data_IF_144290847839
#
_entry.id   IF_144290847839
#
_cell.length_a   1.000
_cell.length_b   1.000
_cell.length_c   1.000
_cell.angle_alpha   90.00
_cell.angle_beta   90.00
_cell.angle_gamma   90.00
#
_symmetry.space_group_name_H-M   'P 1'
#
loop_
_entity.id
_entity.type
_entity.pdbx_description
1 polymer ?
#
# COMPACT_ATOMS: atom_id res chain seq x y z
N UNK A 1 -12.79 22.48 -2.65
CA UNK A 1 -13.31 21.25 -2.43
C UNK A 1 -12.77 20.01 -3.28
N UNK A 2 -12.25 19.42 -3.01
CA UNK A 2 -12.06 18.06 -3.69
C UNK A 2 -12.86 17.35 -4.48
N UNK A 3 -12.55 17.20 -6.15
CA UNK A 3 -13.92 16.70 -6.95
C UNK A 3 -13.44 14.87 -6.47
N UNK A 4 -14.33 14.05 -5.81
CA UNK A 4 -14.20 12.91 -6.03
C UNK A 4 -14.65 12.37 -6.81
N UNK A 5 -15.60 12.62 -7.89
CA UNK A 5 -15.98 11.54 -9.33
C UNK A 5 -14.78 11.82 -10.19
N UNK A 6 -13.99 12.83 -10.12
CA UNK A 6 -12.08 12.85 -10.70
C UNK A 6 -11.82 12.12 -9.54
N UNK A 7 -11.30 11.78 -8.46
CA UNK A 7 -10.43 11.22 -7.92
C UNK A 7 -11.01 10.24 -7.72
N UNK A 8 -12.04 9.01 -8.09
CA UNK A 8 -12.61 8.21 -8.27
C UNK A 8 -11.86 7.52 -9.56
N UNK A 9 -12.02 8.24 -10.46
CA UNK A 9 -11.63 8.20 -11.83
C UNK A 9 -10.17 7.61 -12.47
N UNK A 10 -9.35 9.11 -11.33
CA UNK A 10 -7.83 9.00 -11.28
C UNK A 10 -7.48 7.13 -10.88
N UNK A 11 -7.91 7.14 -9.31
CA UNK A 11 -8.04 5.70 -8.73
C UNK A 11 -7.83 4.78 -9.38
N UNK A 12 -9.25 4.79 -10.43
CA UNK A 12 -9.87 3.62 -11.41
C UNK A 12 -8.53 3.59 -12.26
N UNK A 13 -7.94 4.52 -12.98
CA UNK A 13 -7.20 4.47 -13.92
C UNK A 13 -5.82 3.86 -13.41
N UNK A 14 -5.39 4.57 -12.87
CA UNK A 14 -4.42 4.32 -11.81
C UNK A 14 -4.15 2.73 -11.67
N UNK A 15 -5.60 1.95 -11.05
CA UNK A 15 -5.64 0.68 -10.93
C UNK A 15 -5.47 -0.37 -11.84
N UNK A 16 -6.13 0.13 -12.62
CA UNK A 16 -6.67 -1.24 -13.81
C UNK A 16 -5.51 -0.57 -15.15
N UNK A 17 -4.87 0.21 -14.85
CA UNK A 17 -3.40 1.01 -15.79
C UNK A 17 -4.13 0.75 -17.32
N UNK A 18 -5.44 0.92 -17.50
CA UNK A 18 -5.93 1.68 -18.39
C UNK A 18 -7.30 2.46 -18.36
N UNK A 19 -7.84 3.63 -19.21
CA UNK A 19 -8.94 4.06 -19.55
C UNK A 19 -9.93 3.73 -19.61
N UNK A 20 -9.84 2.25 -20.48
CA UNK A 20 -10.84 1.55 -20.94
C UNK A 20 -11.41 0.71 -19.83
N UNK A 21 -10.44 -0.01 -18.89
CA UNK A 21 -10.47 -0.85 -18.15
C UNK A 21 -11.47 0.20 -16.81
N UNK A 22 -10.83 1.07 -16.51
CA UNK A 22 -11.31 1.81 -15.76
C UNK A 22 -12.67 2.58 -16.10
N UNK A 23 -13.24 2.97 -17.33
CA UNK A 23 -14.46 2.99 -17.56
C UNK A 23 -15.29 2.11 -17.71
N UNK A 24 -15.20 0.85 -17.70
CA UNK A 24 -15.65 -0.20 -17.64
C UNK A 24 -16.07 -0.39 -15.96
N UNK A 25 -14.95 -0.62 -15.54
CA UNK A 25 -15.16 -0.90 -14.17
C UNK A 25 -15.77 0.64 -13.12
N UNK A 26 -15.80 1.55 -13.90
CA UNK A 26 -16.63 2.74 -12.91
C UNK A 26 -18.23 2.66 -13.96
N UNK A 27 -18.64 2.18 -14.53
CA UNK A 27 -19.57 2.43 -15.44
C UNK A 27 -20.18 3.15 -16.56
N UNK A 28 -18.76 3.63 -16.68
CA UNK A 28 -19.37 5.14 -17.55
C UNK A 28 -18.53 5.11 -19.02
N UNK A 29 -18.44 5.73 -19.74
CA UNK A 29 -17.53 5.83 -21.38
C UNK A 29 -16.32 6.33 -20.57
N UNK A 30 -15.09 5.79 -22.06
CA UNK A 30 -13.84 6.13 -21.64
C UNK A 30 -13.53 7.60 -21.93
N UNK A 31 -14.29 8.16 -22.54
CA UNK A 31 -14.55 9.97 -22.80
C UNK A 31 -14.46 10.61 -21.53
N UNK A 32 -15.92 10.10 -20.97
CA UNK A 32 -16.06 10.75 -19.25
C UNK A 32 -15.03 10.31 -18.89
N UNK A 33 -14.30 9.59 -18.59
CA UNK A 33 -12.97 9.96 -17.35
C UNK A 33 -12.55 10.01 -17.72
N UNK A 34 -11.58 10.78 -19.30
CA UNK A 34 -10.83 11.36 -20.06
C UNK A 34 -11.04 12.49 -18.94
N UNK A 35 -12.26 13.44 -19.29
CA UNK A 35 -12.97 14.63 -19.25
C UNK A 35 -12.41 14.82 -17.72
N UNK A 36 -13.05 13.92 -16.87
CA UNK A 36 -12.83 13.94 -15.37
C UNK A 36 -11.50 14.04 -14.58
N UNK A 37 -10.47 13.42 -15.54
CA UNK A 37 -9.48 13.20 -15.32
C UNK A 37 -8.40 14.55 -15.66
N UNK A 38 -9.06 15.10 -16.83
CA UNK A 38 -8.14 16.36 -17.09
C UNK A 38 -8.81 17.74 -16.10
N UNK A 39 -10.23 18.07 -16.06
CA UNK A 39 -10.69 18.52 -14.80
C UNK A 39 -10.36 18.51 -13.37
N UNK A 40 -9.69 17.41 -13.22
CA UNK A 40 -9.27 17.51 -11.93
C UNK A 40 -7.55 17.72 -12.13
N UNK A 41 -6.76 17.28 -13.56
CA UNK A 41 -5.93 17.95 -13.33
C UNK A 41 -5.70 19.62 -13.82
N UNK A 42 -6.80 20.35 -14.05
CA UNK A 42 -6.96 21.36 -14.20
C UNK A 42 -6.91 22.39 -12.78
N UNK A 43 -7.52 21.64 -12.30
CA UNK A 43 -8.13 22.12 -11.08
C UNK A 43 -6.49 22.08 -9.81
N UNK A 44 -6.24 20.72 -9.78
CA UNK A 44 -4.35 20.70 -9.29
C UNK A 44 -3.76 21.03 -9.69
N UNK A 45 -3.69 22.22 -11.09
CA UNK A 45 -2.51 22.10 -11.81
C UNK A 45 -1.09 21.63 -12.35
N UNK A 46 -1.88 20.33 -11.93
CA UNK A 46 -0.44 19.03 -12.83
C UNK A 46 -0.91 18.34 -12.83
N UNK A 47 -0.04 17.30 -13.72
CA UNK A 47 -0.43 16.13 -14.77
C UNK A 47 -0.29 15.00 -13.29
N UNK A 48 -1.27 14.42 -13.46
CA UNK A 48 -1.66 13.32 -12.99
C UNK A 48 -1.53 11.78 -13.32
N UNK A 49 -1.52 11.80 -14.13
CA UNK A 49 -1.74 10.06 -15.25
C UNK A 49 -0.71 10.72 -15.77
N UNK A 50 0.54 9.81 -16.18
CA UNK A 50 1.66 9.59 -17.53
C UNK A 50 0.72 8.19 -18.11
N UNK A 51 0.38 8.88 -19.46
CA UNK A 51 -0.24 7.84 -20.22
C UNK A 51 0.99 6.80 -20.90
N UNK A 52 0.75 5.50 -20.86
CA UNK A 52 1.51 4.55 -20.85
C UNK A 52 1.09 3.29 -21.28
N UNK A 53 1.47 2.11 -21.46
CA UNK A 53 0.47 0.69 -21.22
C UNK A 53 1.51 -0.08 -20.58
N UNK A 54 1.45 0.12 -18.80
CA UNK A 54 0.22 0.30 -18.56
C UNK A 54 -0.01 1.99 -18.41
N UNK A 55 -0.99 2.76 -18.07
CA UNK A 55 -1.19 3.72 -17.44
C UNK A 55 -0.38 4.14 -15.74
N UNK A 56 0.14 5.07 -15.38
CA UNK A 56 0.90 5.06 -14.19
C UNK A 56 0.89 6.62 -13.90
N UNK A 57 0.55 6.95 -12.09
CA UNK A 57 0.49 7.59 -11.86
C UNK A 57 1.50 9.00 -11.69
N UNK A 58 1.49 9.82 -11.56
CA UNK A 58 2.66 11.20 -11.65
C UNK A 58 2.79 10.86 -9.72
N UNK A 59 4.34 11.30 -9.13
CA UNK A 59 3.83 11.55 -8.06
C UNK A 59 2.55 12.28 -7.10
N UNK A 60 2.15 13.64 -7.73
CA UNK A 60 0.90 14.18 -7.08
C UNK A 60 -0.74 12.57 -7.31
N UNK A 61 -0.32 12.15 -8.63
CA UNK A 61 -1.64 11.32 -8.41
C UNK A 61 -1.50 10.28 -7.96
N UNK A 62 -0.54 9.48 -7.32
CA UNK A 62 -0.21 8.67 -6.30
C UNK A 62 -0.72 9.11 -4.88
N UNK A 63 -0.10 10.22 -4.93
CA UNK A 63 -0.42 11.03 -3.50
C UNK A 63 -2.17 11.16 -2.84
N UNK A 64 -3.03 11.57 -4.37
CA UNK A 64 -4.24 11.45 -4.39
C UNK A 64 -5.24 10.21 -4.64
N UNK A 65 -4.43 9.21 -4.90
CA UNK A 65 -5.15 7.87 -4.78
C UNK A 65 -5.12 7.15 -3.70
N UNK A 66 -3.67 7.41 -2.98
CA UNK A 66 -3.65 7.29 -1.50
C UNK A 66 -5.06 7.64 -0.75
N UNK A 67 -4.58 9.31 -0.50
CA UNK A 67 -6.07 10.16 -0.31
C UNK A 67 -7.57 9.36 -0.27
N UNK A 68 -7.52 8.89 -1.44
CA UNK A 68 -9.60 8.11 -1.37
C UNK A 68 -9.05 6.71 -1.15
N UNK A 69 -8.32 6.07 -0.96
CA UNK A 69 -7.92 4.97 -0.18
C UNK A 69 -7.82 4.93 0.97
N UNK A 70 -7.51 6.22 2.03
CA UNK A 70 -7.30 6.51 3.02
C UNK A 70 -9.38 6.81 3.70
N UNK A 71 -9.99 8.06 2.69
CA UNK A 71 -11.24 8.06 2.71
C UNK A 71 -12.44 6.73 2.65
N UNK A 72 -11.67 5.76 2.14
CA UNK A 72 -12.90 4.27 1.95
C UNK A 72 -12.50 3.95 3.39
N UNK A 73 -10.79 3.71 3.87
CA UNK A 73 -10.78 3.16 5.32
C UNK A 73 -12.11 3.60 6.05
N UNK A 74 -12.12 5.12 6.24
CA UNK A 74 -13.20 6.12 7.02
C UNK A 74 -14.22 5.92 6.67
N UNK A 75 -14.78 5.71 5.78
CA UNK A 75 -16.24 5.69 5.15
C UNK A 75 -16.40 3.75 5.85
N UNK A 76 -15.35 3.39 5.68
CA UNK A 76 -15.58 1.78 6.13
C UNK A 76 -15.36 1.57 7.97
N UNK A 77 -14.92 2.41 8.44
CA UNK A 77 -14.99 2.54 9.94
C UNK A 77 -16.25 3.22 10.25
N UNK A 78 -16.95 4.17 9.52
CA UNK A 78 -18.22 4.62 10.10
C UNK A 78 -19.40 3.36 9.47
N UNK A 79 -19.67 3.17 8.57
CA UNK A 79 -20.29 1.71 8.08
C UNK A 79 -20.58 0.60 9.52
N UNK A 80 -19.36 -0.03 9.65
CA UNK A 80 -19.24 -0.58 10.87
C UNK A 80 -19.53 -0.14 12.48
N UNK A 81 -19.48 1.15 12.40
CA UNK A 81 -20.01 1.73 14.06
C UNK A 81 -21.76 1.88 13.89
N UNK A 82 -22.22 2.50 13.05
CA UNK A 82 -23.34 3.01 12.50
C UNK A 82 -23.67 2.48 11.13
N UNK A 83 -24.07 1.20 11.39
CA UNK A 83 -24.87 0.36 10.31
C UNK A 83 -26.11 1.12 9.37
N UNK A 84 -26.71 1.47 9.92
CA UNK A 84 -28.17 2.19 9.36
C UNK A 84 -27.81 3.52 8.81
N UNK A 85 -26.76 3.93 8.93
CA UNK A 85 -26.40 5.07 7.99
C UNK A 85 -25.95 5.12 6.80
N UNK A 86 -25.71 3.85 6.48
CA UNK A 86 -25.38 3.69 5.12
C UNK A 86 -25.71 3.07 4.29
N UNK A 87 -26.51 2.96 3.56
CA UNK A 87 -27.39 1.86 2.61
C UNK A 87 -26.50 0.89 2.58
N UNK A 88 -27.08 -0.23 2.55
CA UNK A 88 -26.28 -1.76 1.92
C UNK A 88 -26.23 -1.26 0.23
N UNK A 89 -24.99 -1.23 0.30
CA UNK A 89 -25.26 -0.95 -1.58
C UNK A 89 -23.67 -1.23 -1.58
N UNK A 90 -23.14 -2.06 -2.87
CA UNK A 90 -21.99 -1.98 -3.06
C UNK A 90 -20.66 -1.86 -2.30
N UNK A 91 -20.34 -2.28 -1.13
CA UNK A 91 -19.18 -1.36 -0.26
C UNK A 91 -17.87 -2.57 -1.16
N UNK A 92 -16.96 -1.72 -1.97
CA UNK A 92 -16.01 -2.21 -2.01
C UNK A 92 -15.19 -2.59 -1.10
N UNK A 93 -14.24 -3.81 -0.87
CA UNK A 93 -13.70 -3.92 0.36
C UNK A 93 -12.37 -2.79 0.39
N UNK A 94 -12.42 -2.05 1.02
CA UNK A 94 -11.02 -1.39 1.16
C UNK A 94 -9.78 -2.27 0.93
N UNK A 95 -9.01 -1.53 0.57
CA UNK A 95 -7.45 -2.29 0.38
C UNK A 95 -5.64 -1.32 0.84
N UNK A 96 -5.71 -2.27 2.05
CA UNK A 96 -4.73 -1.74 2.74
C UNK A 96 -3.61 -1.49 1.73
N UNK A 97 -2.36 -0.92 1.81
CA UNK A 97 -1.14 -1.29 0.67
C UNK A 97 -0.10 -1.16 1.94
N UNK A 98 0.42 -2.30 1.95
CA UNK A 98 1.91 -2.11 2.79
C UNK A 98 3.00 -2.66 2.76
N UNK A 99 3.96 -1.79 2.94
CA UNK A 99 5.42 -2.56 2.47
C UNK A 99 5.95 -3.40 3.41
N UNK A 100 6.45 -4.66 3.58
CA UNK A 100 7.05 -4.83 4.73
C UNK A 100 8.30 -6.07 3.86
N UNK A 101 9.30 -5.59 4.91
CA UNK A 101 10.52 -6.58 4.51
C UNK A 101 10.35 -7.96 4.34
N UNK A 102 11.54 -8.56 3.76
CA UNK A 102 11.34 -10.38 3.56
C UNK A 102 11.52 -10.58 5.07
N UNK A 103 12.46 -10.26 5.50
CA UNK A 103 12.71 -10.84 7.22
C UNK A 103 11.45 -10.97 8.16
N UNK A 104 10.42 -10.00 7.81
CA UNK A 104 9.70 -9.59 8.59
C UNK A 104 8.70 -10.71 7.93
N UNK A 105 8.23 -10.48 6.75
CA UNK A 105 7.13 -11.26 6.50
C UNK A 105 7.65 -12.79 6.96
N UNK A 106 9.05 -13.32 6.05
CA UNK A 106 9.02 -14.93 6.68
C UNK A 106 9.01 -15.13 8.36
N UNK A 107 9.02 -14.54 8.89
CA UNK A 107 8.87 -14.42 10.76
C UNK A 107 7.70 -13.70 11.65
N UNK A 108 7.01 -13.34 11.73
CA UNK A 108 6.06 -12.80 12.63
C UNK A 108 4.80 -12.06 11.87
N UNK A 109 4.92 -11.36 10.49
CA UNK A 109 4.30 -10.74 9.66
C UNK A 109 2.74 -11.33 9.43
N UNK A 110 3.28 -13.02 8.41
CA UNK A 110 2.26 -13.90 8.43
C UNK A 110 1.00 -13.71 9.51
N UNK A 111 1.44 -14.09 10.75
CA UNK A 111 0.60 -14.49 12.11
C UNK A 111 -0.48 -13.18 12.27
N UNK A 112 0.89 -11.67 12.26
CA UNK A 112 0.04 -10.58 12.53
C UNK A 112 -1.19 -10.28 11.43
N UNK A 113 -0.93 -10.50 10.07
CA UNK A 113 -1.77 -10.26 9.16
C UNK A 113 -2.80 -11.22 9.18
N UNK A 114 -2.84 -12.38 9.52
CA UNK A 114 -3.96 -13.65 9.64
C UNK A 114 -4.67 -12.97 10.86
N UNK A 115 -4.34 -12.49 11.91
CA UNK A 115 -5.09 -12.01 13.23
C UNK A 115 -5.51 -10.58 12.64
N UNK A 116 -5.06 -10.18 12.11
CA UNK A 116 -5.76 -8.64 11.53
C UNK A 116 -6.96 -8.97 10.56
N UNK A 117 -6.81 -10.41 9.31
CA UNK A 117 -8.24 -10.78 8.74
C UNK A 117 -9.09 -11.03 9.14
N UNK A 118 -8.87 -11.73 10.57
CA UNK A 118 -10.29 -12.44 11.14
C UNK A 118 -11.30 -11.59 11.65
N UNK A 119 -10.80 -9.95 11.57
CA UNK A 119 -11.85 -9.13 12.48
C UNK A 119 -12.21 -8.44 11.38
N UNK A 120 -11.66 -8.18 10.19
CA UNK A 120 -11.47 -6.90 9.06
C UNK A 120 -12.53 -7.40 7.99
N UNK A 121 -12.71 -6.86 7.11
CA UNK A 121 -13.36 -7.05 5.67
C UNK A 121 -12.53 -6.02 4.73
N UNK A 122 -11.55 -5.24 5.26
CA UNK A 122 -9.99 -5.35 4.54
C UNK A 122 -9.44 -6.20 3.76
N UNK A 123 -9.25 -5.67 2.46
CA UNK A 123 -7.80 -6.72 1.38
C UNK A 123 -6.65 -5.73 2.21
N UNK A 124 -5.45 -6.63 1.96
CA UNK A 124 -4.02 -6.28 1.91
C UNK A 124 -3.73 -6.45 0.93
N UNK A 125 -2.39 -5.41 0.25
CA UNK A 125 -2.26 -5.39 -0.91
C UNK A 125 -0.27 -5.24 -0.02
N UNK A 126 0.39 -6.53 -0.40
CA UNK A 126 1.91 -6.07 0.28
C UNK A 126 2.55 -6.22 -0.58
N UNK A 127 3.35 -5.46 -0.69
CA UNK A 127 4.74 -5.40 -1.25
C UNK A 127 6.09 -5.79 -0.66
N UNK A 128 6.82 -6.74 -1.28
CA UNK A 128 8.04 -6.77 -0.21
C UNK A 128 8.76 -6.04 -0.83
N UNK A 129 9.91 -5.90 -0.09
CA UNK A 129 11.14 -4.71 -0.39
C UNK A 129 12.55 -4.62 1.10
N UNK A 130 13.30 -4.40 0.33
CA UNK A 130 14.65 -4.26 1.45
C UNK A 130 14.19 -2.91 2.13
N UNK A 131 14.95 -3.70 3.61
CA UNK A 131 14.79 -2.87 4.42
C UNK A 131 15.03 -0.90 4.58
N UNK A 132 16.12 -1.11 3.59
CA UNK A 132 15.97 0.90 3.17
C UNK A 132 15.00 0.92 1.86
N UNK A 133 14.38 0.34 1.03
CA UNK A 133 13.52 0.87 0.16
C UNK A 133 11.59 1.31 1.07
N UNK A 134 11.56 0.40 1.72
CA UNK A 134 10.20 0.27 2.35
C UNK A 134 9.62 2.13 2.83
N UNK A 135 10.75 2.26 3.39
CA UNK A 135 10.47 3.92 3.71
C UNK A 135 10.38 4.79 2.77
N UNK A 136 11.03 5.06 1.52
CA UNK A 136 10.84 5.17 0.60
C UNK A 136 9.43 5.25 0.04
N UNK A 137 9.19 4.12 -0.62
CA UNK A 137 7.21 3.77 -0.50
C UNK A 137 6.45 4.59 -0.07
N UNK A 138 6.36 5.21 1.38
CA UNK A 138 5.34 6.06 2.11
C UNK A 138 5.74 7.06 1.88
N UNK A 139 6.88 7.84 1.78
CA UNK A 139 7.44 8.98 1.13
C UNK A 139 6.91 9.62 -0.60
N UNK A 140 6.51 8.20 -1.53
CA UNK A 140 6.25 8.36 -2.62
C UNK A 140 4.85 7.87 -2.85
N UNK A 141 4.19 8.14 -1.60
CA UNK A 141 2.38 7.82 -1.84
C UNK A 141 1.87 6.74 -2.37
N UNK A 142 3.00 5.45 -1.99
CA UNK A 142 2.78 4.26 -3.14
C UNK A 142 2.02 3.54 -2.08
N UNK A 143 2.04 3.16 -0.41
CA UNK A 143 1.65 3.10 0.47
C UNK A 143 1.51 3.12 1.91
N UNK A 144 0.02 3.07 2.63
CA UNK A 144 -0.28 3.28 3.71
C UNK A 144 0.58 3.13 4.95
N UNK A 145 1.18 2.15 4.94
CA UNK A 145 1.92 1.79 6.02
C UNK A 145 2.99 1.16 5.63
N UNK A 146 4.46 1.10 6.43
CA UNK A 146 5.50 0.06 6.08
C UNK A 146 6.55 -0.97 7.42
N UNK A 147 6.64 -1.90 7.53
CA UNK A 147 7.31 -2.38 8.21
C UNK A 147 9.27 -1.76 7.80
N UNK A 148 9.74 -1.10 8.83
CA UNK A 148 11.18 -0.64 8.27
C UNK A 148 11.76 -0.84 9.78
N UNK A 149 13.43 -0.73 9.18
CA UNK A 149 14.28 -1.12 9.90
C UNK A 149 14.72 0.54 10.84
N UNK A 150 14.07 1.38 10.24
CA UNK A 150 14.76 2.89 9.78
C UNK A 150 14.00 3.69 10.95
N UNK A 151 14.85 4.12 11.44
CA UNK A 151 13.72 5.59 12.53
C UNK A 151 13.85 6.58 12.33
N UNK A 152 14.24 6.76 10.49
CA UNK A 152 14.12 8.12 10.26
C UNK A 152 12.66 8.84 9.82
N UNK A 153 12.32 9.96 10.77
CA UNK A 153 11.03 10.56 10.82
C UNK A 153 10.46 10.93 9.32
N UNK A 154 9.23 10.42 8.63
CA UNK A 154 8.14 10.97 7.89
C UNK A 154 7.67 11.84 7.71
N UNK A 155 7.78 13.02 7.28
CA UNK A 155 6.40 14.29 7.65
C UNK A 155 4.73 13.04 7.44
N UNK A 156 4.31 13.84 8.25
CA UNK A 156 2.81 13.23 8.31
C UNK A 156 2.51 11.63 8.35
N UNK A 157 3.58 11.12 8.83
CA UNK A 157 3.88 9.40 9.44
C UNK A 157 3.67 9.39 10.83
N UNK A 158 3.35 8.46 11.25
CA UNK A 158 3.59 8.27 12.64
C UNK A 158 4.48 7.29 12.88
N UNK A 159 5.61 6.94 14.12
CA UNK A 159 6.01 5.66 13.89
C UNK A 159 5.44 5.04 15.44
N UNK A 160 5.76 3.65 15.21
CA UNK A 160 5.81 2.84 16.06
C UNK A 160 6.66 1.78 16.53
N UNK A 161 7.65 2.07 17.51
CA UNK A 161 8.40 1.10 17.34
C UNK A 161 7.87 -0.61 17.68
N UNK A 162 8.00 -1.20 17.43
CA UNK A 162 7.84 -2.98 17.10
C UNK A 162 8.33 -3.49 18.25
N UNK A 163 9.32 -3.60 17.74
CA UNK A 163 10.38 -5.23 18.65
C UNK A 163 12.28 -4.90 17.53
N UNK A 164 13.12 -5.20 18.59
CA UNK A 164 14.31 -5.90 17.89
C UNK A 164 14.26 -7.12 17.39
N UNK A 165 14.82 -7.39 16.43
CA UNK A 165 14.77 -8.72 15.25
C UNK A 165 16.29 -8.69 15.47
N UNK A 166 16.27 -10.49 16.22
CA UNK A 166 17.72 -11.40 16.68
C UNK A 166 18.58 -12.04 15.49
N UNK A 167 19.49 -11.20 14.88
CA UNK A 167 20.06 -12.05 13.82
C UNK A 167 21.30 -12.82 14.61
N UNK A 168 21.11 -14.00 14.14
CA UNK A 168 22.05 -15.34 14.45
C UNK A 168 22.95 -15.80 13.59
N UNK A 169 24.55 -16.25 13.91
CA UNK A 169 24.94 -17.02 12.75
C UNK A 169 24.44 -18.26 12.89
N UNK A 170 24.35 -18.70 11.83
CA UNK A 170 23.78 -20.44 11.77
C UNK A 170 24.52 -20.80 10.62
N UNK A 171 25.02 -22.28 10.90
CA UNK A 171 25.92 -23.07 10.20
C UNK A 171 25.00 -24.67 10.07
N UNK A 172 24.86 -25.80 9.36
CA UNK A 172 24.84 -26.66 9.44
C UNK A 172 25.64 -27.68 10.08
N UNK A 173 25.68 -28.56 10.81
CA UNK A 173 26.65 -29.40 11.22
C UNK A 173 27.66 -29.97 10.42
N UNK A 174 27.66 -30.33 9.14
CA UNK A 174 27.97 -30.70 8.36
C UNK A 174 29.08 -29.75 7.85
N UNK A 175 28.62 -28.51 7.66
CA UNK A 175 29.34 -26.96 7.34
C UNK A 175 29.92 -26.58 8.40
N UNK A 176 30.02 -27.08 9.98
CA UNK A 176 30.86 -26.88 11.06
C UNK A 176 31.94 -27.68 10.56
N UNK A 177 31.63 -28.73 10.46
CA UNK A 177 32.40 -30.22 10.79
C UNK A 177 33.54 -30.34 9.37
N UNK A 178 33.23 -29.22 8.37
CA UNK A 178 34.16 -29.49 7.22
C UNK A 178 35.01 -28.23 7.20
N UNK A 179 34.40 -27.52 8.07
CA UNK A 179 35.26 -25.48 7.49
C UNK A 179 35.74 -25.36 8.94
N UNK A 180 34.85 -25.59 10.12
CA UNK A 180 35.84 -24.80 11.48
C UNK A 180 36.27 -26.07 12.12
N UNK A 181 36.06 -27.20 11.75
CA UNK A 181 36.81 -28.37 12.55
C UNK A 181 36.14 -28.64 14.64
N UNK A 182 37.34 -29.07 15.21
CA UNK A 182 37.15 -29.20 16.28
C UNK A 182 37.23 -28.25 17.46
N UNK A 183 38.20 -26.87 16.78
CA UNK A 183 38.38 -25.73 17.53
C UNK A 183 36.75 -24.58 17.30
N UNK A 184 36.48 -25.31 16.77
CA UNK A 184 34.94 -23.83 16.32
C UNK A 184 35.45 -23.23 16.06
N UNK A 185 34.42 -21.67 16.06
CA UNK A 185 34.41 -20.30 15.68
C UNK A 185 35.50 -19.58 16.41
N UNK A 186 36.25 -18.89 16.45
CA UNK A 186 37.37 -17.94 17.19
C UNK A 186 36.80 -16.78 16.99
N UNK A 187 36.86 -15.91 18.11
CA UNK A 187 36.61 -14.38 17.79
C UNK A 187 37.57 -13.87 17.26
#
# INVERSE_FOLDING_TARGET
>A
MLDYAGLEALAAVLREGSFDRAARKLHVTPSAISQRIKLLEERVGQVLVMRGTPCTGTEAGRRLCLHVEQVALLENELRRANPELVPEGQVARPTLKLAVNADSLNSWFVDAMAAFTQGGNELLDISIDDQDHTAKRIKEGEVMAAVTASSSHITGCNIWPLANMHYVAAASPAFMARYFGEEGITP
#
